data_IF_144355586328
#
_entry.id   IF_144355586328
#
_cell.length_a   1.000
_cell.length_b   1.000
_cell.length_c   1.000
_cell.angle_alpha   90.00
_cell.angle_beta   90.00
_cell.angle_gamma   90.00
#
_symmetry.space_group_name_H-M   'P 1'
#
loop_
_entity.id
_entity.type
_entity.pdbx_description
1 polymer ?
#
# COMPACT_ATOMS: atom_id res chain seq x y z
N UNK A 1 45.35 30.43 26.11
CA UNK A 1 44.75 29.84 25.67
C UNK A 1 43.19 29.51 26.28
N UNK A 2 42.40 30.15 25.67
CA UNK A 2 42.09 30.01 24.13
C UNK A 2 40.73 31.34 24.28
N UNK A 3 40.36 32.20 24.20
CA UNK A 3 39.43 33.11 23.92
C UNK A 3 38.74 33.32 22.62
N UNK A 4 39.86 32.92 21.60
CA UNK A 4 39.79 32.91 20.19
C UNK A 4 38.74 31.85 19.21
N UNK A 5 38.33 30.19 19.94
CA UNK A 5 37.55 29.35 19.50
C UNK A 5 36.14 29.53 19.46
N UNK A 6 35.47 30.49 20.08
CA UNK A 6 33.91 30.57 20.38
C UNK A 6 33.66 31.43 19.07
N UNK A 7 34.47 32.04 19.27
CA UNK A 7 34.01 33.33 18.37
C UNK A 7 33.97 33.31 16.42
N UNK A 8 34.30 32.25 16.08
CA UNK A 8 34.40 31.63 14.91
C UNK A 8 32.97 30.26 14.69
N UNK A 9 32.87 29.78 15.90
CA UNK A 9 31.66 28.54 15.21
C UNK A 9 30.53 29.59 15.21
N UNK A 10 30.00 30.57 16.17
CA UNK A 10 28.67 31.45 15.85
C UNK A 10 28.25 32.36 14.90
N UNK A 11 29.67 32.32 13.92
CA UNK A 11 29.81 33.07 12.45
C UNK A 11 29.11 31.82 11.51
N UNK A 12 29.78 31.00 11.51
CA UNK A 12 29.87 29.66 10.79
C UNK A 12 28.36 29.13 10.71
N UNK A 13 27.52 29.17 11.63
CA UNK A 13 26.06 28.91 12.16
C UNK A 13 25.25 29.70 11.78
N UNK A 14 25.47 30.97 12.10
CA UNK A 14 24.47 32.08 11.90
C UNK A 14 24.47 32.67 10.04
N UNK A 15 25.84 32.26 9.27
CA UNK A 15 25.88 32.22 8.13
C UNK A 15 25.12 31.03 7.07
N UNK A 16 25.17 29.76 7.88
CA UNK A 16 24.47 28.74 7.03
C UNK A 16 22.61 28.80 7.28
N UNK A 17 22.42 29.10 8.36
CA UNK A 17 20.84 29.55 8.92
C UNK A 17 20.55 30.72 7.73
N UNK A 18 21.12 32.17 7.57
CA UNK A 18 20.93 32.96 6.56
C UNK A 18 20.77 32.24 4.95
N UNK A 19 21.32 31.09 4.85
CA UNK A 19 21.70 30.51 3.32
C UNK A 19 20.61 29.78 2.86
N UNK A 20 19.96 29.33 3.69
CA UNK A 20 18.85 28.18 4.13
C UNK A 20 17.47 28.98 4.04
N UNK A 21 17.55 30.38 5.08
CA UNK A 21 16.28 31.18 4.70
C UNK A 21 16.36 31.90 3.58
N UNK A 22 17.44 32.36 3.05
CA UNK A 22 17.36 33.04 1.50
C UNK A 22 17.05 31.58 0.39
N UNK A 23 17.45 30.95 0.38
CA UNK A 23 17.10 29.42 -0.41
C UNK A 23 15.15 29.06 -0.49
N UNK A 24 14.80 29.33 0.53
CA UNK A 24 13.32 29.32 0.89
C UNK A 24 12.52 30.32 0.46
N UNK A 25 13.14 31.39 0.25
CA UNK A 25 12.43 32.88 0.20
C UNK A 25 12.10 32.95 -1.51
N UNK A 26 13.46 32.59 -2.09
CA UNK A 26 13.65 32.03 -3.49
C UNK A 26 12.94 31.20 -4.06
N UNK A 27 12.61 30.29 -3.64
CA UNK A 27 11.81 29.07 -4.30
C UNK A 27 10.29 29.56 -3.87
N UNK A 28 9.62 30.30 -3.22
CA UNK A 28 8.69 30.87 -3.62
C UNK A 28 8.23 31.96 -3.93
N UNK A 29 9.36 32.47 -4.54
CA UNK A 29 9.18 33.86 -5.43
C UNK A 29 8.50 33.46 -6.95
N UNK A 30 9.17 32.23 -7.26
CA UNK A 30 9.54 31.58 -8.91
C UNK A 30 8.34 30.84 -9.38
N UNK A 31 6.94 30.20 -8.52
CA UNK A 31 6.33 29.87 -8.96
C UNK A 31 4.84 30.79 -9.95
N UNK A 32 5.34 30.75 -11.26
CA UNK A 32 4.16 31.51 -12.04
C UNK A 32 2.79 30.36 -12.41
N UNK A 33 1.33 31.71 -11.36
CA UNK A 33 0.41 31.39 -11.63
C UNK A 33 0.30 30.23 -12.60
N UNK A 34 -0.95 29.64 -12.06
CA UNK A 34 -2.12 29.15 -12.65
C UNK A 34 -2.60 29.21 -14.28
N UNK A 35 -2.47 28.18 -15.25
CA UNK A 35 -3.24 28.35 -16.68
C UNK A 35 -4.18 26.99 -16.06
N UNK A 36 -5.43 27.55 -16.16
CA UNK A 36 -6.59 26.31 -16.51
C UNK A 36 -6.29 25.23 -17.51
N UNK A 37 -6.24 24.58 -17.17
CA UNK A 37 -6.72 23.16 -18.13
C UNK A 37 -8.40 22.66 -18.12
N UNK A 38 -8.79 23.14 -18.93
CA UNK A 38 -10.24 22.48 -19.45
C UNK A 38 -10.33 21.09 -19.55
N UNK A 39 -10.71 20.20 -18.90
CA UNK A 39 -10.56 18.60 -19.33
C UNK A 39 -11.66 18.05 -20.29
N UNK A 40 -10.91 17.98 -21.59
CA UNK A 40 -12.04 17.18 -22.58
C UNK A 40 -11.58 15.82 -21.87
N UNK A 41 -12.43 15.03 -21.37
CA UNK A 41 -12.67 13.93 -21.31
C UNK A 41 -12.87 13.28 -22.59
N UNK A 42 -12.38 11.97 -22.88
CA UNK A 42 -13.64 11.38 -24.17
C UNK A 42 -14.49 10.71 -23.50
N UNK A 43 -15.56 10.98 -23.76
CA UNK A 43 -16.92 9.76 -23.64
C UNK A 43 -16.98 9.23 -24.47
N UNK A 44 -16.87 7.74 -23.41
CA UNK A 44 -16.75 6.62 -23.81
C UNK A 44 -18.47 5.87 -23.83
N UNK A 45 -18.96 6.16 -25.26
CA UNK A 45 -20.73 5.85 -25.14
C UNK A 45 -20.44 4.24 -25.32
N UNK A 46 -21.28 3.58 -23.94
CA UNK A 46 -22.06 2.38 -24.08
C UNK A 46 -22.47 2.25 -24.79
N UNK A 47 -22.71 2.28 -25.88
CA UNK A 47 -24.26 1.12 -26.36
C UNK A 47 -24.25 -0.24 -26.56
N UNK A 48 -25.06 -0.96 -25.87
CA UNK A 48 -25.25 -2.44 -25.94
C UNK A 48 -26.41 -2.68 -25.22
N UNK A 49 -27.56 -2.48 -26.56
CA UNK A 49 -28.54 -3.12 -25.94
C UNK A 49 -28.60 -4.64 -26.11
N UNK A 50 -29.48 -4.99 -24.63
CA UNK A 50 -29.36 -6.74 -24.56
C UNK A 50 -29.98 -6.84 -23.66
N UNK A 51 -31.42 -7.14 -23.87
CA UNK A 51 -32.42 -7.43 -22.84
C UNK A 51 -32.80 -9.03 -22.38
N UNK A 52 -31.97 -9.36 -21.12
CA UNK A 52 -32.09 -10.56 -20.61
C UNK A 52 -32.14 -10.31 -18.95
N UNK A 53 -33.48 -11.15 -18.46
CA UNK A 53 -33.82 -11.23 -16.95
C UNK A 53 -32.95 -12.10 -16.19
N UNK A 54 -32.72 -11.52 -15.30
CA UNK A 54 -32.76 -12.26 -14.23
C UNK A 54 -31.95 -13.36 -13.37
N UNK A 55 -30.60 -12.41 -12.91
CA UNK A 55 -29.52 -12.87 -11.83
C UNK A 55 -29.39 -11.74 -11.52
N UNK A 56 -29.13 -11.04 -10.10
CA UNK A 56 -28.72 -9.80 -9.92
C UNK A 56 -27.26 -9.76 -10.47
N UNK A 57 -26.87 -8.86 -11.26
CA UNK A 57 -25.66 -8.05 -12.11
C UNK A 57 -24.43 -7.82 -11.13
N UNK A 58 -23.80 -8.72 -10.78
CA UNK A 58 -22.14 -8.58 -9.95
C UNK A 58 -21.40 -7.73 -11.13
N UNK A 59 -20.75 -6.59 -10.27
CA UNK A 59 -20.24 -5.72 -10.82
C UNK A 59 -19.04 -5.99 -10.59
N UNK A 60 -18.15 -5.92 -11.14
CA UNK A 60 -16.59 -6.66 -11.26
C UNK A 60 -15.97 -5.60 -11.67
N UNK A 61 -14.54 -4.59 -10.55
CA UNK A 61 -13.63 -4.31 -10.88
C UNK A 61 -12.30 -5.05 -11.23
N UNK A 62 -11.97 -4.98 -13.02
CA UNK A 62 -11.30 -5.56 -12.89
C UNK A 62 -9.93 -4.44 -12.90
N UNK A 63 -8.90 -4.50 -12.35
CA UNK A 63 -8.17 -3.79 -12.21
C UNK A 63 -6.00 -3.96 -12.54
N UNK A 64 -6.37 -5.06 -13.83
CA UNK A 64 -5.27 -5.49 -13.96
C UNK A 64 -5.10 -4.29 -15.38
N UNK A 65 -3.98 -4.21 -15.97
CA UNK A 65 -3.06 -3.40 -16.94
C UNK A 65 -4.22 -3.21 -18.40
N UNK A 66 -4.53 -2.27 -19.06
CA UNK A 66 -5.25 -2.31 -20.18
C UNK A 66 -4.47 -3.27 -21.53
N UNK A 67 -2.95 -3.51 -21.14
CA UNK A 67 -2.70 -3.68 -22.22
C UNK A 67 -0.82 -2.35 -22.09
N UNK A 68 -0.02 -3.25 -23.01
CA UNK A 68 1.23 -2.41 -22.79
C UNK A 68 2.81 -3.09 -22.32
N UNK A 69 3.90 -2.48 -22.64
CA UNK A 69 4.89 -3.07 -21.44
C UNK A 69 5.35 -1.71 -21.08
N UNK A 70 5.67 -1.60 -19.81
CA UNK A 70 6.53 -0.56 -19.11
C UNK A 70 7.08 -1.25 -17.75
N UNK A 71 8.06 -0.65 -17.23
CA UNK A 71 9.04 -0.71 -16.40
C UNK A 71 9.30 0.52 -15.34
N UNK A 72 8.75 0.14 -13.87
CA UNK A 72 9.11 1.31 -13.03
C UNK A 72 10.56 0.57 -11.92
N UNK A 73 11.36 1.70 -12.10
CA UNK A 73 13.12 1.27 -11.83
C UNK A 73 13.20 1.76 -10.20
N UNK A 74 13.46 1.18 -9.10
CA UNK A 74 13.68 1.45 -7.72
C UNK A 74 15.33 1.59 -7.74
N UNK A 75 15.78 2.53 -7.28
CA UNK A 75 17.43 2.93 -7.29
C UNK A 75 17.45 3.83 -5.99
N UNK A 76 18.97 3.02 -5.62
CA UNK A 76 19.28 4.06 -4.28
C UNK A 76 19.89 5.61 -4.75
N UNK A 77 20.60 5.41 -6.54
CA UNK A 77 21.29 6.70 -7.24
C UNK A 77 20.23 7.82 -7.84
N UNK A 78 18.83 7.01 -7.15
CA UNK A 78 17.69 8.16 -7.93
C UNK A 78 16.82 8.13 -6.55
N UNK A 79 15.84 9.68 -6.66
CA UNK A 79 14.79 9.61 -5.91
C UNK A 79 13.82 8.49 -6.39
N UNK A 80 14.15 7.75 -7.25
CA UNK A 80 13.59 6.87 -8.16
C UNK A 80 12.92 5.29 -7.08
N UNK A 81 13.63 4.92 -5.84
CA UNK A 81 13.22 4.61 -4.48
C UNK A 81 11.65 4.68 -4.50
N UNK A 82 11.34 5.36 -4.71
CA UNK A 82 9.67 5.95 -4.38
C UNK A 82 9.13 6.78 -5.97
N UNK A 83 9.89 6.00 -6.80
CA UNK A 83 9.01 6.29 -8.33
C UNK A 83 7.57 6.23 -8.41
N UNK A 84 6.33 6.59 -9.22
CA UNK A 84 5.08 6.15 -9.26
C UNK A 84 5.05 6.50 -10.55
N UNK A 85 4.18 5.84 -10.56
CA UNK A 85 3.80 5.37 -11.72
C UNK A 85 1.64 5.12 -12.17
N UNK A 86 1.16 5.49 -12.79
CA UNK A 86 -0.47 5.82 -12.93
C UNK A 86 -0.53 4.46 -14.35
N UNK A 87 -1.26 3.45 -13.63
CA UNK A 87 -2.22 2.08 -14.81
C UNK A 87 -3.37 2.53 -14.79
N UNK A 88 -3.51 2.86 -16.36
CA UNK A 88 -4.75 2.20 -16.37
C UNK A 88 -5.53 1.15 -16.57
N UNK A 89 -6.47 0.89 -15.74
CA UNK A 89 -7.61 -0.19 -16.04
C UNK A 89 -8.99 -0.26 -16.72
N UNK A 90 -9.61 -0.63 -17.22
CA UNK A 90 -11.05 -0.86 -17.72
C UNK A 90 -11.91 -0.18 -16.80
N UNK A 91 -11.73 -0.01 -15.22
CA UNK A 91 -12.82 0.46 -14.18
C UNK A 91 -12.00 1.31 -13.42
N UNK A 92 -10.80 2.03 -13.57
CA UNK A 92 -10.15 2.91 -12.84
C UNK A 92 -8.47 2.76 -13.42
N UNK A 93 -7.65 3.46 -12.25
CA UNK A 93 -6.52 3.07 -12.22
C UNK A 93 -5.83 2.66 -10.94
N UNK A 94 -4.44 2.08 -11.39
CA UNK A 94 -3.54 1.82 -9.57
C UNK A 94 -2.47 2.57 -10.06
N UNK A 95 -2.15 2.83 -8.76
CA UNK A 95 -0.71 3.55 -8.87
C UNK A 95 0.29 2.13 -8.19
N UNK A 96 1.72 2.42 -9.24
CA UNK A 96 2.88 1.53 -9.21
C UNK A 96 4.07 1.93 -8.11
N UNK A 97 4.25 1.24 -7.07
CA UNK A 97 5.90 2.11 -6.75
C UNK A 97 6.42 0.73 -6.32
N UNK A 98 7.95 0.84 -6.49
CA UNK A 98 8.82 0.35 -5.62
C UNK A 98 8.77 0.20 -4.10
N UNK A 99 8.43 1.43 -4.46
CA UNK A 99 8.17 1.07 -2.18
C UNK A 99 9.29 1.22 -1.38
N UNK A 100 10.51 1.61 -1.74
CA UNK A 100 11.76 0.94 -0.82
C UNK A 100 11.97 1.88 0.11
N UNK A 101 11.00 2.16 1.22
CA UNK A 101 11.22 3.18 1.49
C UNK A 101 12.28 2.54 3.33
N UNK A 102 12.69 2.08 3.07
CA UNK A 102 13.66 1.61 3.86
C UNK A 102 14.96 1.62 3.46
N UNK A 103 15.19 1.71 2.05
CA UNK A 103 16.70 1.50 1.37
C UNK A 103 17.30 2.80 1.64
N UNK A 104 18.61 2.79 2.73
CA UNK A 104 19.40 3.60 2.35
C UNK A 104 20.32 3.55 1.48
N UNK A 105 21.13 2.47 0.85
CA UNK A 105 22.01 2.62 -0.20
C UNK A 105 22.05 0.71 -0.08
N UNK A 106 22.27 0.19 -1.27
CA UNK A 106 22.26 -0.85 -2.16
C UNK A 106 23.20 -0.57 -3.03
N UNK A 107 23.30 -1.60 -4.00
CA UNK A 107 23.56 -2.07 -5.61
C UNK A 107 22.65 -2.91 -5.88
N UNK A 108 22.19 -2.83 -7.38
CA UNK A 108 21.33 -3.37 -7.76
C UNK A 108 19.75 -2.43 -8.02
N UNK A 109 18.84 -2.89 -7.87
CA UNK A 109 17.31 -2.63 -8.35
C UNK A 109 16.25 -3.63 -7.92
N UNK A 110 15.07 -2.52 -7.48
CA UNK A 110 13.61 -3.23 -7.75
C UNK A 110 12.93 -2.72 -8.69
N UNK A 111 12.71 -3.65 -9.54
CA UNK A 111 11.97 -3.61 -10.95
C UNK A 111 10.71 -4.33 -10.95
N UNK A 112 10.13 -3.56 -11.38
CA UNK A 112 8.13 -3.65 -11.13
C UNK A 112 7.72 -3.31 -12.65
N UNK A 113 8.00 -4.38 -13.18
CA UNK A 113 7.56 -4.39 -15.16
C UNK A 113 6.29 -5.11 -15.31
N UNK A 114 4.98 -4.08 -16.21
CA UNK A 114 3.54 -4.57 -16.33
C UNK A 114 4.36 -5.61 -17.82
N UNK A 115 3.85 -6.61 -17.95
CA UNK A 115 3.71 -7.65 -19.31
C UNK A 115 3.00 -8.32 -19.71
N UNK A 116 2.20 -6.96 -20.60
CA UNK A 116 0.68 -7.30 -20.51
C UNK A 116 -0.61 -6.81 -19.43
N UNK A 117 -1.21 -7.44 -19.03
CA UNK A 117 -1.85 -7.40 -17.91
C UNK A 117 -1.00 -7.78 -16.79
N UNK A 118 -0.06 -8.67 -16.72
CA UNK A 118 0.51 -9.08 -15.67
C UNK A 118 1.66 -8.21 -14.53
N UNK A 119 1.88 -8.27 -14.05
CA UNK A 119 2.47 -7.51 -12.82
C UNK A 119 3.86 -8.43 -12.51
N UNK A 120 5.23 -7.86 -13.10
CA UNK A 120 6.27 -8.67 -12.75
C UNK A 120 7.03 -7.88 -11.37
N UNK A 121 7.53 -8.31 -10.24
CA UNK A 121 7.94 -7.63 -9.58
C UNK A 121 9.51 -8.66 -9.28
N UNK A 122 10.65 -7.49 -9.33
CA UNK A 122 11.73 -8.53 -9.24
C UNK A 122 12.89 -7.17 -8.30
N UNK A 123 13.16 -8.16 -7.05
CA UNK A 123 13.75 -7.16 -6.04
C UNK A 123 15.36 -8.09 -6.16
N UNK A 124 16.30 -6.64 -6.39
CA UNK A 124 18.03 -7.57 -6.66
C UNK A 124 18.82 -6.63 -6.17
N UNK A 125 19.35 -6.78 -5.01
CA UNK A 125 20.47 -5.51 -4.55
C UNK A 125 21.49 -7.04 -3.89
N UNK A 126 22.55 -5.76 -3.58
CA UNK A 126 23.68 -6.57 -2.59
C UNK A 126 23.70 -4.74 -1.99
N UNK A 127 24.74 -5.13 -0.94
CA UNK A 127 25.40 -4.40 -0.13
C UNK A 127 24.24 -3.49 0.58
N UNK A 128 23.23 -4.31 0.78
CA UNK A 128 21.73 -3.38 1.09
C UNK A 128 21.87 -2.70 2.31
N UNK A 129 21.63 -1.68 2.60
CA UNK A 129 21.44 -0.79 4.56
C UNK A 129 20.39 -0.16 4.14
N UNK A 130 19.56 -0.33 5.83
CA UNK A 130 18.35 0.33 6.08
C UNK A 130 18.71 1.73 6.49
N UNK A 131 17.54 2.25 6.49
CA UNK A 131 17.42 3.50 6.73
C UNK A 131 17.53 3.90 8.29
N UNK A 132 16.49 2.88 8.85
CA UNK A 132 16.34 2.33 10.54
C UNK A 132 16.40 0.67 10.42
N UNK A 133 17.98 0.61 10.52
CA UNK A 133 17.90 -0.69 11.00
C UNK A 133 17.33 -1.76 12.42
N UNK A 134 16.57 -1.10 12.61
CA UNK A 134 15.86 -1.71 13.99
C UNK A 134 14.68 -2.31 13.56
N UNK A 135 14.08 -1.85 12.14
CA UNK A 135 12.89 -2.97 12.02
C UNK A 135 13.17 -3.22 10.49
N UNK A 136 12.82 -4.32 10.95
CA UNK A 136 13.39 -5.58 9.80
C UNK A 136 13.38 -5.49 8.01
N UNK A 137 12.23 -5.00 8.03
CA UNK A 137 11.47 -4.76 6.62
C UNK A 137 12.17 -3.86 5.82
N UNK A 138 12.45 -4.48 4.55
CA UNK A 138 13.01 -2.83 3.57
C UNK A 138 12.46 -2.27 2.97
N UNK A 139 11.18 -2.80 2.56
CA UNK A 139 10.11 -1.96 1.49
C UNK A 139 9.29 -2.86 0.77
N UNK A 140 8.20 -2.38 0.51
CA UNK A 140 7.00 -2.92 0.37
C UNK A 140 6.69 -2.48 -1.43
N UNK A 141 7.17 -3.23 -2.36
CA UNK A 141 7.00 -2.97 -3.76
C UNK A 141 5.43 -3.73 -4.05
N UNK A 142 4.95 -2.19 -4.80
CA UNK A 142 3.02 -2.85 -4.67
C UNK A 142 2.90 -1.95 -5.41
N UNK A 143 1.22 -1.91 -5.82
CA UNK A 143 0.37 -0.97 -6.49
C UNK A 143 -0.98 -0.89 -5.36
N UNK A 144 -1.70 0.27 -5.72
CA UNK A 144 -2.66 0.73 -4.61
C UNK A 144 -3.82 1.25 -5.42
N UNK A 145 -5.00 1.26 -4.98
CA UNK A 145 -6.34 1.13 -5.20
C UNK A 145 -6.57 2.29 -4.67
N UNK A 146 -7.21 3.11 -5.01
CA UNK A 146 -7.84 4.63 -4.15
C UNK A 146 -7.00 5.56 -3.68
N UNK A 147 -6.49 6.01 -2.23
CA UNK A 147 -6.01 7.17 -2.37
C UNK A 147 -5.37 7.32 -0.70
N UNK A 148 -3.96 8.14 -1.07
CA UNK A 148 -3.25 7.97 0.15
C UNK A 148 -2.51 9.39 -0.19
N UNK A 149 -3.00 10.83 0.66
CA UNK A 149 -2.17 12.21 0.67
C UNK A 149 -0.58 12.07 1.33
N UNK A 150 -0.21 10.79 2.13
CA UNK A 150 1.01 10.86 2.38
C UNK A 150 2.00 9.73 1.65
N UNK A 151 3.12 9.84 2.23
CA UNK A 151 4.20 9.08 1.91
C UNK A 151 3.78 7.60 1.69
N UNK A 152 4.35 7.13 0.57
CA UNK A 152 4.77 7.99 -0.91
C UNK A 152 4.22 7.89 -1.95
N UNK A 153 2.97 7.63 -1.71
CA UNK A 153 2.18 8.25 -3.19
C UNK A 153 1.64 9.82 -3.29
N UNK A 154 1.36 9.94 -1.53
CA UNK A 154 1.18 11.74 -2.18
C UNK A 154 0.01 11.47 -3.25
N UNK A 155 -0.95 10.89 -3.63
CA UNK A 155 -2.04 11.30 -4.36
C UNK A 155 -3.32 10.49 -4.39
N UNK A 156 -3.98 10.05 -5.30
CA UNK A 156 -5.19 9.77 -5.44
C UNK A 156 -5.06 8.70 -7.36
N UNK A 157 -5.55 7.73 -6.97
CA UNK A 157 -5.80 7.05 -8.51
C UNK A 157 -7.25 6.85 -8.98
N UNK A 158 -7.68 6.97 -10.11
CA UNK A 158 -8.90 6.57 -10.59
C UNK A 158 -9.63 5.54 -10.02
N UNK A 159 -10.88 6.13 -9.67
CA UNK A 159 -11.40 5.10 -8.71
C UNK A 159 -12.61 4.96 -9.54
N UNK A 160 -13.24 3.78 -9.61
CA UNK A 160 -14.76 3.33 -10.05
C UNK A 160 -16.08 3.88 -9.44
N UNK A 161 -17.16 3.93 -9.86
CA UNK A 161 -18.21 4.75 -9.29
C UNK A 161 -19.16 3.79 -8.19
N UNK A 162 -18.02 2.62 -8.84
CA UNK A 162 -19.03 1.55 -7.59
C UNK A 162 -18.57 1.49 -6.49
N UNK A 163 -16.79 1.42 -6.79
CA UNK A 163 -15.97 1.98 -5.30
C UNK A 163 -15.53 2.95 -5.16
N UNK A 164 -15.84 4.12 -4.72
CA UNK A 164 -15.15 5.32 -5.24
C UNK A 164 -14.65 5.47 -3.78
N UNK A 165 -13.21 5.10 -3.70
CA UNK A 165 -11.90 5.74 -2.49
C UNK A 165 -11.76 6.73 -2.36
N UNK A 166 -11.66 7.32 -1.33
CA UNK A 166 -12.12 7.32 -0.12
C UNK A 166 -13.44 7.22 0.04
N UNK A 167 -14.18 6.41 1.34
CA UNK A 167 -15.21 6.31 1.40
C UNK A 167 -15.64 5.53 2.76
N UNK A 168 -16.47 6.16 3.27
CA UNK A 168 -17.14 5.67 4.63
C UNK A 168 -17.46 4.42 5.10
N UNK A 169 -16.73 3.84 6.48
CA UNK A 169 -16.78 2.33 6.28
C UNK A 169 -18.58 2.30 6.52
N UNK A 170 -19.29 2.77 6.96
CA UNK A 170 -20.15 2.60 7.15
C UNK A 170 -21.44 2.97 5.87
N UNK A 171 -20.84 3.31 4.98
CA UNK A 171 -21.60 3.00 3.50
C UNK A 171 -20.97 2.40 2.46
N UNK A 172 -19.64 1.30 2.58
CA UNK A 172 -19.03 0.31 2.21
C UNK A 172 -19.74 -0.94 1.68
N UNK A 173 -20.23 -1.15 0.36
CA UNK A 173 -20.48 -2.01 -0.25
C UNK A 173 -19.53 -3.76 -0.17
N UNK A 174 -20.37 -4.33 0.44
CA UNK A 174 -19.98 -5.77 0.83
C UNK A 174 -19.07 -5.86 -0.96
N UNK A 175 -17.66 -6.31 -0.29
CA UNK A 175 -16.90 -7.19 -1.93
C UNK A 175 -15.88 -8.09 -1.48
N UNK A 176 -15.80 -8.97 -2.52
CA UNK A 176 -14.37 -10.01 -2.64
C UNK A 176 -13.34 -9.03 -3.29
N UNK A 177 -12.19 -9.23 -2.86
CA UNK A 177 -10.95 -9.17 -3.75
C UNK A 177 -10.17 -10.45 -3.82
N UNK A 178 -10.00 -10.55 -5.17
CA UNK A 178 -9.47 -11.56 -5.92
C UNK A 178 -7.99 -11.31 -6.51
N UNK A 179 -6.98 -12.09 -5.89
CA UNK A 179 -5.76 -11.82 -6.50
C UNK A 179 -5.18 -12.85 -7.06
N UNK A 180 -4.98 -13.03 -8.83
CA UNK A 180 -3.97 -13.99 -9.02
C UNK A 180 -2.46 -13.80 -8.68
N UNK A 181 -1.66 -14.38 -7.95
CA UNK A 181 -0.32 -14.44 -7.93
C UNK A 181 0.52 -15.76 -7.59
N UNK A 182 1.72 -15.49 -7.79
CA UNK A 182 3.28 -16.18 -7.91
C UNK A 182 4.24 -15.78 -6.55
N UNK A 183 4.64 -16.23 -5.93
CA UNK A 183 5.59 -15.80 -5.37
C UNK A 183 7.00 -16.41 -5.63
N UNK A 184 8.37 -15.58 -5.73
CA UNK A 184 9.21 -16.06 -6.31
C UNK A 184 10.48 -15.87 -5.44
N UNK A 185 10.27 -16.74 -4.01
CA UNK A 185 11.39 -16.98 -3.72
C UNK A 185 12.73 -17.39 -4.22
N UNK A 186 13.92 -16.76 -3.79
CA UNK A 186 15.21 -17.29 -3.77
C UNK A 186 16.13 -17.07 -3.05
N UNK A 187 16.23 -15.70 -2.60
CA UNK A 187 17.47 -15.30 -2.06
C UNK A 187 16.67 -13.96 -1.28
N UNK A 188 17.02 -14.18 0.07
CA UNK A 188 16.22 -13.22 0.82
C UNK A 188 15.51 -13.66 1.58
N UNK A 189 14.27 -13.04 2.10
CA UNK A 189 13.22 -13.36 3.22
C UNK A 189 12.11 -12.46 2.31
N UNK A 190 11.04 -12.66 1.74
CA UNK A 190 9.53 -12.64 0.97
C UNK A 190 8.58 -12.82 2.76
N UNK A 191 8.84 -11.65 3.58
CA UNK A 191 8.33 -11.42 4.91
C UNK A 191 6.88 -11.79 4.49
N UNK A 192 6.07 -11.11 3.85
CA UNK A 192 5.04 -11.29 3.70
C UNK A 192 4.52 -10.86 2.01
N UNK A 193 3.61 -11.70 1.52
CA UNK A 193 2.67 -10.49 0.42
C UNK A 193 0.95 -11.09 0.37
N UNK A 194 0.83 -9.15 0.97
CA UNK A 194 -0.44 -9.14 1.50
C UNK A 194 -1.51 -7.85 0.73
N UNK A 195 -2.51 -7.80 1.61
CA UNK A 195 -3.10 -6.86 1.40
C UNK A 195 -2.66 -5.65 2.18
N UNK A 196 -2.43 -4.22 2.10
CA UNK A 196 -2.04 -3.09 3.04
C UNK A 196 -3.34 -2.28 2.69
N UNK A 197 -4.02 -2.04 3.72
CA UNK A 197 -5.16 -1.25 4.13
C UNK A 197 -5.25 -0.13 5.11
N UNK A 198 -5.87 1.40 4.74
CA UNK A 198 -5.30 2.12 5.01
C UNK A 198 -6.91 3.02 5.19
N UNK A 199 -6.76 3.08 6.82
CA UNK A 199 -7.80 3.79 7.27
C UNK A 199 -7.96 5.34 8.12
N UNK A 200 -8.17 6.39 7.79
CA UNK A 200 -8.21 7.34 8.47
C UNK A 200 -9.52 7.92 9.08
N UNK A 201 -9.69 8.81 9.89
CA UNK A 201 -11.03 9.45 9.96
C UNK A 201 -11.10 11.15 9.23
N UNK A 202 -10.28 11.49 8.69
CA UNK A 202 -10.02 12.53 7.79
C UNK A 202 -9.41 11.71 6.35
N UNK A 203 -10.41 11.66 5.46
CA UNK A 203 -10.31 11.20 4.16
C UNK A 203 -9.25 12.12 3.72
N UNK A 204 -8.46 13.00 3.95
CA UNK A 204 -7.98 14.30 3.42
C UNK A 204 -6.13 14.39 4.14
N UNK A 205 -6.33 13.36 5.24
CA UNK A 205 -5.15 13.35 5.99
C UNK A 205 -3.89 13.30 4.97
N UNK A 206 -2.37 14.05 5.85
CA UNK A 206 -2.05 13.85 4.89
C UNK A 206 0.25 13.43 5.70
N UNK A 207 -0.63 12.56 6.72
CA UNK A 207 0.44 12.23 7.44
C UNK A 207 -0.61 11.33 8.63
N UNK A 208 0.20 9.54 8.96
CA UNK A 208 0.00 9.04 9.79
C UNK A 208 -0.14 8.85 11.10
N UNK A 209 -1.28 8.83 12.09
CA UNK A 209 -0.85 8.82 13.27
C UNK A 209 -1.83 8.37 14.33
N UNK A 210 -1.90 8.51 15.53
CA UNK A 210 -3.17 7.63 16.27
C UNK A 210 -4.05 8.40 15.85
N UNK A 211 -5.44 8.12 15.91
CA UNK A 211 -5.75 6.98 15.68
C UNK A 211 -6.10 5.95 14.44
N UNK A 212 -5.18 6.85 13.54
CA UNK A 212 -5.58 6.18 12.07
C UNK A 212 -5.06 4.56 11.93
N UNK A 213 -5.74 3.67 11.45
CA UNK A 213 -5.80 2.04 11.27
C UNK A 213 -4.79 1.69 9.84
N UNK A 214 -4.03 0.89 9.93
CA UNK A 214 -3.77 -0.04 8.71
C UNK A 214 -4.17 -1.50 9.51
N UNK A 215 -4.74 -1.64 8.38
CA UNK A 215 -5.58 -3.48 8.19
C UNK A 215 -4.44 -4.24 7.30
N UNK A 216 -3.60 -5.35 7.39
CA UNK A 216 -2.49 -5.88 7.11
C UNK A 216 -3.64 -7.31 6.71
N UNK A 217 -4.05 -7.60 5.60
CA UNK A 217 -4.20 -9.42 5.09
C UNK A 217 -2.80 -10.15 4.47
N UNK A 218 -2.31 -10.93 5.89
CA UNK A 218 -0.99 -11.65 4.74
C UNK A 218 -1.52 -13.01 4.14
N UNK A 219 -1.39 -13.15 3.51
CA UNK A 219 -1.98 -14.55 2.64
C UNK A 219 -0.78 -15.03 2.40
N UNK A 220 0.42 -14.79 2.22
CA UNK A 220 1.51 -15.76 2.06
C UNK A 220 2.71 -14.80 3.30
N UNK A 221 3.27 -15.63 4.01
CA UNK A 221 4.06 -14.92 4.97
C UNK A 221 5.33 -15.72 5.70
N UNK A 222 6.60 -15.20 5.81
CA UNK A 222 7.48 -15.92 6.69
C UNK A 222 7.53 -15.26 7.44
N UNK A 223 7.55 -14.18 8.19
CA UNK A 223 7.87 -13.00 9.38
C UNK A 223 6.93 -13.92 10.41
N UNK A 224 7.22 -13.97 11.77
CA UNK A 224 6.62 -13.69 12.90
C UNK A 224 6.72 -12.63 13.86
N UNK A 225 5.07 -12.21 14.06
CA UNK A 225 4.80 -10.91 15.05
C UNK A 225 5.91 -11.06 16.12
N UNK A 226 6.43 -9.48 15.85
CA UNK A 226 7.26 -9.29 16.94
C UNK A 226 6.96 -9.26 18.65
N UNK A 227 7.44 -9.00 19.58
CA UNK A 227 7.11 -8.96 21.20
C UNK A 227 6.06 -7.80 21.30
N UNK A 228 6.13 -6.71 20.23
CA UNK A 228 5.30 -5.43 20.21
C UNK A 228 3.81 -5.91 19.60
N UNK A 229 3.63 -7.11 19.18
CA UNK A 229 2.35 -7.57 18.52
C UNK A 229 1.51 -8.17 19.53
N UNK A 230 0.55 -7.67 19.34
CA UNK A 230 -0.75 -8.75 20.92
C UNK A 230 -1.50 -8.96 19.83
N UNK A 231 -1.37 -10.10 20.32
CA UNK A 231 -2.60 -11.49 20.16
C UNK A 231 -3.92 -11.24 20.43
N UNK A 232 -4.81 -10.36 19.78
CA UNK A 232 -5.68 -10.94 20.13
C UNK A 232 -7.50 -11.56 19.86
N UNK A 233 -6.79 -12.88 19.16
CA UNK A 233 -7.40 -13.85 19.12
C UNK A 233 -7.75 -14.15 17.31
N UNK A 234 -8.41 -15.36 17.27
CA UNK A 234 -8.68 -15.84 15.52
C UNK A 234 -9.86 -15.45 15.08
N UNK A 235 -9.95 -15.61 13.50
CA UNK A 235 -10.98 -15.18 12.88
C UNK A 235 -10.95 -16.56 11.68
N UNK A 236 -12.14 -17.24 11.69
CA UNK A 236 -12.31 -18.09 10.51
C UNK A 236 -13.00 -17.25 9.14
N UNK A 237 -11.90 -17.17 8.20
CA UNK A 237 -12.83 -16.46 7.23
C UNK A 237 -12.91 -17.49 5.64
N UNK A 238 -13.94 -17.56 4.62
CA UNK A 238 -14.38 -18.39 3.95
C UNK A 238 -13.77 -17.61 2.88
N UNK A 239 -13.02 -18.91 2.07
CA UNK A 239 -12.15 -17.83 0.85
C UNK A 239 -12.48 -18.72 -0.34
N UNK A 240 -12.13 -18.42 -1.30
CA UNK A 240 -12.28 -19.53 -2.58
C UNK A 240 -10.45 -19.05 -2.83
N UNK A 241 -9.97 -20.71 -3.24
CA UNK A 241 -8.38 -20.55 -3.63
C UNK A 241 -8.34 -21.26 -4.49
N UNK A 242 -7.65 -21.01 -5.88
CA UNK A 242 -7.98 -22.13 -7.31
C UNK A 242 -9.61 -23.05 -6.91
N UNK A 243 -10.04 -21.78 -7.06
CA UNK A 243 -11.80 -22.43 -7.36
C UNK A 243 -12.56 -23.74 -6.05
N UNK A 244 -11.46 -23.40 -5.35
CA UNK A 244 -11.98 -24.34 -4.03
C UNK A 244 -12.38 -23.63 -2.96
N UNK A 245 -13.41 -23.41 -2.75
CA UNK A 245 -13.86 -22.87 -1.01
C UNK A 245 -13.05 -23.41 -0.01
N UNK A 246 -12.31 -22.81 0.65
CA UNK A 246 -11.26 -23.12 1.93
C UNK A 246 -12.10 -22.67 3.06
N UNK A 247 -12.26 -22.55 4.36
CA UNK A 247 -12.23 -22.29 5.30
C UNK A 247 -10.75 -22.05 6.12
N UNK A 248 -10.26 -20.46 6.00
CA UNK A 248 -9.04 -20.48 6.18
C UNK A 248 -9.19 -20.19 7.69
N UNK A 249 -8.66 -19.86 8.60
CA UNK A 249 -8.16 -19.34 10.56
C UNK A 249 -7.21 -18.56 9.73
N UNK A 250 -7.28 -17.04 10.50
CA UNK A 250 -6.31 -15.89 10.58
C UNK A 250 -6.55 -15.94 12.51
N UNK A 251 -4.73 -16.21 12.54
CA UNK A 251 -4.20 -15.75 13.75
C UNK A 251 -4.69 -14.06 13.47
N UNK A 252 -5.24 -12.87 14.87
CA UNK A 252 -5.06 -11.42 14.43
C UNK A 252 -4.35 -11.10 15.79
N UNK A 253 -3.33 -9.82 15.02
CA UNK A 253 -2.69 -9.49 16.51
C UNK A 253 -2.64 -7.91 16.09
N UNK A 254 -2.74 -6.95 17.14
CA UNK A 254 -2.85 -5.41 16.98
C UNK A 254 -1.44 -5.39 17.35
N UNK A 255 -1.04 -3.76 16.35
CA UNK A 255 -0.11 -3.00 17.14
C UNK A 255 -0.26 -1.75 17.75
N UNK A 256 -0.38 -1.47 18.73
CA UNK A 256 -1.09 -0.17 19.33
C UNK A 256 -0.79 0.82 18.85
N UNK A 257 1.31 0.82 18.54
CA UNK A 257 1.78 2.36 17.84
C UNK A 257 2.95 2.06 16.96
N UNK A 258 1.99 1.64 15.36
CA UNK A 258 3.10 1.31 14.05
C UNK A 258 4.30 2.93 14.03
N UNK A 259 5.72 2.44 13.81
CA UNK A 259 6.27 3.70 14.07
C UNK A 259 7.01 4.15 15.30
N UNK A 260 6.19 4.61 15.27
CA UNK A 260 6.33 5.87 16.68
C UNK A 260 5.51 5.96 18.23
N UNK A 261 5.94 6.44 19.03
CA UNK A 261 5.05 6.37 20.17
C UNK A 261 3.64 7.47 19.88
N UNK A 262 3.33 8.08 18.90
CA UNK A 262 2.41 8.65 18.09
C UNK A 262 1.49 7.97 16.96
N UNK A 263 2.67 6.72 16.71
CA UNK A 263 1.97 5.54 15.37
C UNK A 263 0.82 5.65 15.17
N UNK A 264 0.17 4.93 14.75
CA UNK A 264 -1.01 4.35 14.14
C UNK A 264 -1.19 3.20 14.80
N UNK A 265 -3.05 2.59 14.33
CA UNK A 265 -2.68 1.18 14.97
C UNK A 265 -2.57 0.25 13.45
N UNK A 266 -2.00 -0.57 14.21
CA UNK A 266 -1.65 -1.92 12.95
C UNK A 266 -2.89 -3.12 13.16
N UNK A 267 -3.39 -3.68 12.99
CA UNK A 267 -4.08 -4.93 12.84
C UNK A 267 -3.83 -6.02 11.64
N UNK A 268 -3.64 -6.98 12.12
CA UNK A 268 -2.64 -7.65 11.19
C UNK A 268 -3.42 -9.59 11.21
N UNK A 269 -3.84 -9.39 10.08
CA UNK A 269 -4.74 -11.30 10.16
C UNK A 269 -3.92 -12.08 9.39
N UNK A 270 -3.31 -12.69 9.77
CA UNK A 270 -2.08 -14.18 9.61
C UNK A 270 -2.40 -15.16 8.94
N UNK A 271 -2.99 -15.62 8.17
CA UNK A 271 -3.09 -16.47 6.96
C UNK A 271 -2.68 -18.25 8.05
N UNK A 272 -3.12 -18.88 8.52
CA UNK A 272 -1.97 -20.26 8.75
C UNK A 272 -1.73 -21.27 7.77
N UNK A 273 -2.43 -20.68 6.37
CA UNK A 273 -1.94 -21.46 5.24
C UNK A 273 -1.14 -20.64 4.15
N UNK A 274 -0.15 -20.92 3.78
CA UNK A 274 0.68 -20.05 2.62
C UNK A 274 -0.21 -20.14 1.52
N UNK A 275 -1.11 -19.07 1.40
CA UNK A 275 -2.01 -18.82 0.15
C UNK A 275 -1.04 -18.97 -1.36
N UNK A 276 -1.47 -19.11 -2.14
CA UNK A 276 -0.89 -18.37 -3.42
C UNK A 276 -1.69 -18.80 -4.81
N UNK A 277 -1.75 -18.52 -5.95
CA UNK A 277 -2.40 -19.12 -6.94
C UNK A 277 -3.63 -17.84 -7.05
N UNK A 278 -5.08 -18.17 -7.13
CA UNK A 278 -6.24 -17.60 -7.26
C UNK A 278 -6.90 -17.36 -5.93
N UNK A 279 -6.46 -16.29 -5.15
CA UNK A 279 -7.10 -16.20 -3.59
C UNK A 279 -8.22 -15.16 -3.71
N UNK A 280 -9.86 -15.57 -3.47
CA UNK A 280 -10.88 -14.42 -2.98
C UNK A 280 -11.00 -14.06 -1.73
N UNK A 281 -10.69 -13.24 -1.29
CA UNK A 281 -10.91 -12.75 0.44
C UNK A 281 -12.14 -11.93 0.23
N UNK A 282 -13.12 -12.24 1.64
CA UNK A 282 -14.19 -11.44 1.21
C UNK A 282 -13.60 -9.83 2.01
N UNK A 283 -12.35 -9.35 1.54
CA UNK A 283 -12.14 -7.67 2.09
C UNK A 283 -12.70 -7.08 2.79
N UNK A 284 -13.91 -6.47 2.52
CA UNK A 284 -14.36 -5.83 3.14
C UNK A 284 -14.90 -6.21 4.12
N UNK A 285 -15.44 -7.40 4.28
CA UNK A 285 -16.00 -8.09 6.00
C UNK A 285 -14.74 -8.09 7.08
N UNK A 286 -13.76 -7.99 6.46
CA UNK A 286 -11.98 -8.39 6.96
C UNK A 286 -11.99 -7.19 7.58
N UNK A 287 -12.17 -5.79 6.46
CA UNK A 287 -11.76 -4.78 6.84
C UNK A 287 -12.43 -4.05 8.14
N UNK A 288 -14.03 -4.17 7.96
CA UNK A 288 -14.94 -4.27 9.12
C UNK A 288 -14.89 -4.75 10.52
N UNK A 289 -14.36 -6.72 9.92
CA UNK A 289 -14.20 -6.95 11.07
C UNK A 289 -13.14 -6.98 11.64
N UNK A 290 -11.73 -5.97 11.37
CA UNK A 290 -11.14 -5.44 11.99
C UNK A 290 -11.27 -4.99 13.83
N UNK A 291 -12.12 -3.95 13.48
CA UNK A 291 -12.81 -3.28 14.82
C UNK A 291 -13.18 -3.97 15.82
N UNK A 292 -13.97 -5.27 16.05
CA UNK A 292 -13.86 -6.21 17.47
C UNK A 292 -12.47 -6.41 17.75
N UNK A 293 -11.56 -6.31 16.93
CA UNK A 293 -9.95 -6.70 17.55
C UNK A 293 -9.14 -5.72 17.85
N UNK A 294 -9.77 -4.79 17.45
CA UNK A 294 -9.31 -3.21 17.77
C UNK A 294 -9.45 -2.65 19.28
N UNK A 295 -11.00 -3.03 19.25
CA UNK A 295 -11.42 -2.76 20.51
C UNK A 295 -11.37 -3.48 21.92
N UNK A 296 -10.31 -4.75 21.96
CA UNK A 296 -9.49 -5.63 23.08
C UNK A 296 -8.85 -4.73 23.37
N UNK A 297 -7.95 -3.41 22.66
CA UNK A 297 -7.01 -2.85 22.64
C UNK A 297 -7.57 -1.42 23.42
N UNK A 298 -8.14 -0.83 22.21
CA UNK A 298 -8.47 0.47 21.96
C UNK A 298 -10.41 0.77 22.18
N UNK A 299 -11.05 0.77 23.15
CA UNK A 299 -12.23 0.53 23.39
C UNK A 299 -13.09 2.10 22.70
N UNK A 300 -12.87 2.92 22.22
CA UNK A 300 -12.85 4.23 22.01
C UNK A 300 -12.81 4.18 20.26
N UNK A 301 -12.48 3.62 19.53
CA UNK A 301 -11.93 3.39 18.52
C UNK A 301 -13.07 2.58 17.50
N UNK A 302 -13.99 3.65 16.85
CA UNK A 302 -15.46 2.83 16.10
C UNK A 302 -15.26 3.21 14.36
N UNK A 303 -15.59 1.56 13.65
CA UNK A 303 -15.76 1.89 12.54
C UNK A 303 -16.55 2.71 12.08
N UNK A 304 -17.51 3.36 12.23
CA UNK A 304 -18.29 4.53 11.68
C UNK A 304 -17.25 5.68 11.50
N UNK A 305 -16.23 5.60 12.51
CA UNK A 305 -15.57 7.21 12.12
C UNK A 305 -14.36 7.43 11.14
N UNK A 306 -14.06 6.25 10.49
CA UNK A 306 -13.17 5.53 9.47
C UNK A 306 -13.66 5.71 8.08
N UNK A 307 -12.66 6.42 7.06
CA UNK A 307 -12.94 6.03 6.30
C UNK A 307 -11.84 5.05 5.35
N UNK A 308 -12.56 3.53 4.37
CA UNK A 308 -11.70 3.26 3.79
C UNK A 308 -10.87 4.39 2.30
N UNK A 309 -9.73 4.50 2.83
CA UNK A 309 -8.94 5.35 1.54
C UNK A 309 -7.91 4.73 0.64
N UNK A 310 -7.80 3.86 0.66
CA UNK A 310 -6.96 2.84 0.25
C UNK A 310 -6.78 1.12 0.07
N UNK A 311 -6.43 0.72 -0.86
CA UNK A 311 -5.86 -0.86 -0.95
C UNK A 311 -4.60 -1.11 -1.77
N UNK A 312 -3.91 -1.41 -1.16
CA UNK A 312 -2.78 -1.89 -1.87
C UNK A 312 -2.56 -3.56 -1.74
N UNK A 313 -1.81 -3.87 -2.65
CA UNK A 313 -1.57 -4.80 -2.83
C UNK A 313 0.33 -5.21 -3.31
N UNK A 314 1.05 -5.83 -2.17
CA UNK A 314 2.31 -5.90 -2.87
C UNK A 314 3.73 -7.10 -1.77
N UNK A 315 4.19 -6.63 -1.23
CA UNK A 315 5.15 -8.01 -1.02
C UNK A 315 6.65 -6.93 0.10
N UNK A 316 6.06 -7.26 1.39
CA UNK A 316 7.10 -6.56 2.50
C UNK A 316 7.92 -7.88 2.44
N UNK A 317 9.68 -7.55 1.79
CA UNK A 317 10.67 -8.67 1.87
C UNK A 317 11.67 -7.88 2.75
N UNK A 318 12.88 -8.81 3.03
CA UNK A 318 13.96 -8.47 3.92
C UNK A 318 15.23 -8.93 3.52
N UNK A 319 16.40 -8.48 3.29
CA UNK A 319 17.88 -8.87 2.98
C UNK A 319 18.21 -9.97 3.91
N UNK A 320 19.24 -11.04 3.27
CA UNK A 320 19.76 -11.59 4.21
C UNK A 320 21.37 -10.92 4.23
N UNK A 321 22.38 -10.70 5.38
CA UNK A 321 23.39 -9.73 5.59
C UNK A 321 23.39 -8.92 4.49
N UNK A 322 22.39 -7.99 3.63
CA UNK A 322 22.80 -7.12 2.67
C UNK A 322 22.13 -7.45 1.14
N UNK A 323 21.97 -9.15 1.18
CA UNK A 323 21.64 -9.58 -0.28
C UNK A 323 20.44 -10.22 -0.16
N UNK A 324 19.58 -9.47 -1.35
CA UNK A 324 18.42 -9.83 -1.54
C UNK A 324 18.18 -10.31 -3.30
N UNK A 325 17.10 -11.43 -3.36
CA UNK A 325 16.92 -11.72 -5.06
C UNK A 325 15.75 -12.48 -4.89
N UNK A 326 14.20 -12.14 -4.56
CA UNK A 326 13.75 -12.32 -4.72
C UNK A 326 12.19 -11.78 -5.45
N UNK A 327 10.97 -11.65 -5.60
CA UNK A 327 10.22 -11.20 -6.28
C UNK A 327 8.61 -12.01 -6.38
N UNK A 328 7.62 -11.50 -6.81
CA UNK A 328 6.20 -11.45 -7.21
C UNK A 328 6.06 -11.57 -8.40
N UNK A 329 4.91 -12.03 -8.89
CA UNK A 329 4.20 -11.86 -10.29
C UNK A 329 2.72 -11.78 -9.46
N UNK A 330 2.11 -10.96 -10.26
CA UNK A 330 0.75 -10.54 -9.74
C UNK A 330 0.53 -10.59 -11.18
N UNK A 331 -0.98 -11.94 -11.66
CA UNK A 331 -1.09 -11.98 -12.71
C UNK A 331 -2.45 -11.21 -13.26
N UNK A 332 -3.22 -11.13 -11.86
CA UNK A 332 -4.23 -9.93 -12.32
C UNK A 332 -4.89 -9.64 -10.79
N UNK A 333 -5.63 -8.55 -11.03
CA UNK A 333 -6.32 -8.43 -9.28
C UNK A 333 -7.94 -7.81 -9.93
N UNK A 334 -8.88 -8.53 -9.03
CA UNK A 334 -10.32 -7.80 -9.40
C UNK A 334 -10.63 -7.82 -7.93
N UNK A 335 -11.87 -6.92 -8.05
CA UNK A 335 -12.79 -6.41 -7.04
C UNK A 335 -14.30 -6.88 -7.22
N UNK A 336 -15.10 -7.83 -6.74
CA UNK A 336 -16.08 -7.94 -7.09
C UNK A 336 -16.99 -7.68 -6.17
N UNK A 337 -18.32 -6.78 -6.37
CA UNK A 337 -19.42 -6.14 -5.36
C UNK A 337 -20.11 -6.93 -5.51
N UNK A 338 -20.46 -7.20 -4.48
CA UNK A 338 -21.98 -7.94 -3.96
C UNK A 338 -23.17 -6.73 -3.92
N UNK A 339 -23.98 -7.36 -4.90
CA UNK A 339 -25.48 -6.51 -4.37
C UNK A 339 -26.38 -6.95 -3.65
N UNK A 340 -26.73 -6.16 -2.74
CA UNK A 340 -28.01 -6.78 -1.43
C UNK A 340 -28.84 -7.25 -2.62
N UNK A 341 -29.00 -8.48 -1.74
CA UNK A 341 -30.69 -8.96 -2.71
C UNK A 341 -31.61 -8.79 -1.78
#
# INVERSE_FOLDING_TARGET
>A
MDLKKSLGLGFAVAFLLGVLFLHSYLVHLTNPRSSNVTDRYPQVTSQGTGTTSGTGSKDVLNLSNLGGTFTVIGRYQSDSKYALAEVYTPNGSLFLSPFLWNLKVAKGDANLTYVGSSLEVWVNFTDFKKVSPSIPVDGYPGVMYGQELWFPFAGKSLTSSSLPLPMALGELPNFSSTLSYSVLDRWGVVDDFSYDVWLTTDPNATYLQYPDVEVMVWLYHNETPSKYFLYVGNVTERLVVNDTVLEENFSVYVLPHTGSANGWIGVYFLSQDQLEGNVTVPLSSMIVGSFPFIHKVFQKVNASDYYLDAVQVGMEFNDVDGDVSLGYVLHSWTIELQNES
#
